data_IF_448553534864
#
_entry.id   IF_448553534864
#
_cell.length_a   1.000
_cell.length_b   1.000
_cell.length_c   1.000
_cell.angle_alpha   90.00
_cell.angle_beta   90.00
_cell.angle_gamma   90.00
#
_symmetry.space_group_name_H-M   'P 1'
#
loop_
_entity.id
_entity.type
_entity.pdbx_description
1 polymer ?
#
# COMPACT_ATOMS: atom_id res chain seq x y z
N UNK A 1 15.72 28.08 16.72
CA UNK A 1 15.62 26.83 15.93
C UNK A 1 15.68 26.04 15.08
N UNK A 2 16.42 25.23 14.78
CA UNK A 2 16.63 24.42 13.54
C UNK A 2 15.79 23.86 13.07
N UNK A 3 15.54 24.01 11.58
CA UNK A 3 14.60 23.82 10.57
C UNK A 3 14.69 22.04 10.35
N UNK A 4 16.20 22.13 10.51
CA UNK A 4 15.58 20.14 10.07
C UNK A 4 15.02 19.54 11.51
N UNK A 5 15.47 20.01 12.70
CA UNK A 5 14.86 19.33 13.64
C UNK A 5 13.56 19.59 13.84
N UNK A 6 12.90 20.81 13.50
CA UNK A 6 11.70 20.63 13.09
C UNK A 6 11.17 19.89 12.50
N UNK A 7 11.60 19.65 11.26
CA UNK A 7 10.96 18.69 10.15
C UNK A 7 10.98 17.41 10.61
N UNK A 8 11.92 16.91 11.13
CA UNK A 8 12.40 15.81 11.94
C UNK A 8 11.08 15.11 12.91
N UNK A 9 11.23 16.14 13.65
CA UNK A 9 10.14 16.18 14.42
C UNK A 9 8.55 15.65 14.14
N UNK A 10 8.16 17.21 13.28
CA UNK A 10 7.24 16.92 12.46
C UNK A 10 6.74 15.60 11.88
N UNK A 11 7.88 14.58 11.40
CA UNK A 11 7.66 14.05 10.65
C UNK A 11 7.46 12.44 11.94
N UNK A 12 7.85 12.71 12.69
CA UNK A 12 7.49 11.65 13.93
C UNK A 12 6.52 11.81 14.12
N UNK A 13 5.84 12.74 14.26
CA UNK A 13 4.17 13.52 15.01
C UNK A 13 3.63 13.09 14.02
N UNK A 14 3.98 12.86 12.64
CA UNK A 14 2.92 12.82 11.60
C UNK A 14 2.51 10.79 11.80
N UNK A 15 3.67 10.17 12.33
CA UNK A 15 3.69 8.94 12.23
C UNK A 15 3.30 7.98 13.97
N UNK A 16 3.64 9.00 14.34
CA UNK A 16 4.03 8.11 15.77
C UNK A 16 2.55 8.70 16.66
N UNK A 17 1.52 7.66 16.57
CA UNK A 17 0.21 7.83 16.98
C UNK A 17 0.05 7.65 18.30
N UNK A 18 1.13 7.12 19.15
CA UNK A 18 1.18 7.42 20.74
C UNK A 18 1.35 8.52 21.49
N UNK A 19 2.12 9.23 20.58
CA UNK A 19 2.62 10.80 20.63
C UNK A 19 1.44 11.74 20.76
N UNK A 20 0.60 11.21 19.26
CA UNK A 20 -0.47 12.14 19.19
C UNK A 20 -1.68 11.67 20.09
N UNK A 21 -1.80 10.84 20.56
CA UNK A 21 -2.55 10.69 21.54
C UNK A 21 -2.22 11.04 22.80
N UNK A 22 -1.06 11.19 23.34
CA UNK A 22 -0.72 11.94 24.62
C UNK A 22 -0.55 13.28 24.11
N UNK A 23 -0.33 13.94 23.21
CA UNK A 23 -0.43 15.43 23.35
C UNK A 23 -1.92 15.47 22.58
N UNK A 24 -2.86 14.61 22.60
CA UNK A 24 -4.43 15.20 22.57
C UNK A 24 -4.75 15.42 23.39
N UNK A 25 -4.53 14.70 24.91
CA UNK A 25 -5.04 14.28 25.76
C UNK A 25 -3.92 14.61 27.29
N UNK A 26 -3.09 15.58 26.88
CA UNK A 26 -2.09 16.08 27.80
C UNK A 26 -3.16 17.71 28.41
N UNK A 27 -4.07 18.29 28.62
CA UNK A 27 -4.16 18.89 29.23
C UNK A 27 -3.96 20.00 29.83
N UNK A 28 -2.88 20.46 29.03
CA UNK A 28 -2.16 21.34 29.20
C UNK A 28 -1.04 20.61 30.63
N UNK A 29 -0.20 19.66 31.01
CA UNK A 29 0.46 18.43 31.31
C UNK A 29 1.68 18.64 30.34
N UNK A 30 2.90 18.86 30.65
CA UNK A 30 4.44 18.80 30.14
C UNK A 30 4.82 17.35 30.24
N UNK A 31 4.19 16.18 31.21
CA UNK A 31 4.57 14.80 31.39
C UNK A 31 4.52 13.84 30.34
N UNK A 32 3.95 14.35 29.42
CA UNK A 32 4.03 13.59 28.03
C UNK A 32 5.28 13.94 27.12
N UNK A 33 6.40 14.87 27.81
CA UNK A 33 7.24 14.90 26.77
C UNK A 33 8.53 14.59 27.57
N UNK A 34 8.50 13.96 28.74
CA UNK A 34 9.23 13.05 28.98
C UNK A 34 9.93 12.24 27.92
N UNK A 35 11.85 12.23 28.24
CA UNK A 35 12.32 11.17 27.41
C UNK A 35 12.63 12.21 25.61
N UNK A 36 11.98 13.28 26.02
CA UNK A 36 12.27 14.24 24.38
C UNK A 36 13.70 15.08 24.60
N UNK A 37 14.80 15.19 23.80
CA UNK A 37 15.41 16.78 24.30
C UNK A 37 14.98 18.13 24.67
N UNK A 38 15.41 19.05 25.23
CA UNK A 38 15.15 20.25 25.05
C UNK A 38 14.80 20.82 24.46
N UNK A 39 15.95 20.85 22.93
CA UNK A 39 15.32 21.15 21.69
C UNK A 39 14.04 20.54 21.38
N UNK A 40 13.51 19.29 21.55
CA UNK A 40 12.18 18.75 20.72
C UNK A 40 11.35 19.13 21.92
N UNK A 41 11.40 19.34 23.19
CA UNK A 41 10.38 19.59 24.20
C UNK A 41 9.97 21.27 23.60
N UNK A 42 10.93 22.15 23.01
CA UNK A 42 10.31 23.09 22.82
C UNK A 42 9.68 23.18 21.49
N UNK A 43 10.20 22.49 20.47
CA UNK A 43 8.83 22.85 19.74
C UNK A 43 8.07 21.98 19.88
N UNK A 44 7.95 20.78 20.43
CA UNK A 44 6.29 20.14 21.24
C UNK A 44 5.46 21.13 21.35
N UNK A 45 6.12 21.86 22.39
CA UNK A 45 5.47 22.72 23.12
C UNK A 45 4.77 23.91 22.16
N UNK A 46 5.26 24.24 21.37
CA UNK A 46 4.73 24.95 20.16
C UNK A 46 3.80 24.67 19.02
N UNK A 47 3.50 23.54 18.72
CA UNK A 47 2.80 22.15 18.16
C UNK A 47 1.63 22.27 19.62
N UNK A 48 1.72 22.12 20.48
CA UNK A 48 0.06 21.51 21.57
C UNK A 48 -0.64 23.08 21.66
N UNK A 49 0.54 24.46 22.02
CA UNK A 49 -0.37 25.75 21.80
C UNK A 49 -1.08 26.00 20.18
N UNK A 50 -0.46 25.20 19.58
CA UNK A 50 -1.65 25.40 18.28
C UNK A 50 -2.56 23.79 17.81
N UNK A 51 -2.87 23.54 19.07
CA UNK A 51 -3.37 22.14 18.84
C UNK A 51 -4.18 22.07 17.86
N UNK A 52 -5.27 22.96 17.53
CA UNK A 52 -6.74 22.21 16.44
C UNK A 52 -5.78 22.14 15.12
N UNK A 53 -4.74 23.23 15.05
CA UNK A 53 -4.30 22.90 13.32
C UNK A 53 -3.15 22.01 13.19
N UNK A 54 -2.59 21.39 14.05
CA UNK A 54 -1.59 20.47 14.70
C UNK A 54 -2.72 19.46 14.49
N UNK A 55 -3.30 19.10 15.23
CA UNK A 55 -4.21 18.13 14.61
C UNK A 55 -5.20 17.92 13.86
N UNK A 56 -5.66 18.85 13.21
CA UNK A 56 -6.19 18.92 11.64
C UNK A 56 -5.30 18.37 10.51
N UNK A 57 -3.91 18.75 10.46
CA UNK A 57 -2.99 18.65 9.85
C UNK A 57 -2.69 17.06 9.59
N UNK A 58 -2.37 16.49 11.13
CA UNK A 58 -2.12 15.36 11.28
C UNK A 58 -3.26 14.12 10.49
N UNK A 59 -4.65 14.27 10.86
CA UNK A 59 -5.50 13.83 10.68
C UNK A 59 -5.72 13.70 8.79
N UNK A 60 -5.63 14.94 8.16
CA UNK A 60 -5.34 15.29 7.14
C UNK A 60 -4.22 14.32 6.27
N UNK A 61 -2.97 14.14 7.23
CA UNK A 61 -2.16 13.36 6.50
C UNK A 61 -2.41 12.07 6.31
N UNK A 62 -2.71 11.55 7.89
CA UNK A 62 -3.45 10.02 7.83
C UNK A 62 -4.35 9.60 6.93
N UNK A 63 -5.53 10.47 7.13
CA UNK A 63 -6.40 10.40 5.80
C UNK A 63 -6.16 9.82 4.24
N UNK A 64 -4.98 10.48 4.22
CA UNK A 64 -3.98 10.90 2.34
C UNK A 64 -3.40 9.40 2.57
N UNK A 65 -2.89 9.11 3.43
CA UNK A 65 -2.26 7.89 3.28
C UNK A 65 -2.94 6.92 3.79
N UNK A 66 -4.20 6.42 3.80
CA UNK A 66 -5.13 5.86 4.20
C UNK A 66 -5.73 5.53 2.66
N UNK A 67 -6.15 6.41 2.10
CA UNK A 67 -7.17 6.42 0.92
C UNK A 67 -5.92 6.52 -0.53
N UNK A 68 -4.39 6.24 -0.08
CA UNK A 68 -2.94 5.64 -0.69
C UNK A 68 -3.70 4.50 -1.00
N UNK A 69 -3.48 3.56 -0.09
CA UNK A 69 -3.35 2.49 -0.31
C UNK A 69 -5.12 1.81 -1.17
N UNK A 70 -5.77 2.18 -0.99
CA UNK A 70 -6.93 2.24 -2.05
C UNK A 70 -6.90 2.47 -3.43
N UNK A 71 -6.13 3.50 -3.87
CA UNK A 71 -5.59 4.16 -4.80
C UNK A 71 -4.67 3.21 -5.57
N UNK A 72 -3.80 2.76 -5.04
CA UNK A 72 -2.64 1.96 -4.89
C UNK A 72 -2.99 0.80 -5.59
N UNK A 73 -4.27 0.17 -5.23
CA UNK A 73 -5.11 -1.34 -5.99
C UNK A 73 -5.71 -0.52 -6.89
N UNK A 74 -6.39 0.21 -6.61
CA UNK A 74 -7.21 1.02 -8.28
C UNK A 74 -6.29 1.30 -9.13
N UNK A 75 -5.34 1.43 -8.85
CA UNK A 75 -3.89 1.65 -10.25
C UNK A 75 -3.89 0.37 -10.72
N UNK A 76 -3.00 -0.19 -9.92
CA UNK A 76 -2.26 -1.43 -9.79
C UNK A 76 -2.46 -2.96 -9.98
N UNK A 77 -3.65 -2.96 -9.20
CA UNK A 77 -4.40 -4.20 -9.37
C UNK A 77 -5.92 -4.17 -8.67
N UNK A 78 -6.72 -3.39 -9.87
CA UNK A 78 -8.10 -3.28 -9.71
C UNK A 78 -9.20 -4.51 -9.97
N UNK A 79 -8.48 -5.51 -10.41
CA UNK A 79 -9.59 -6.80 -10.19
C UNK A 79 -9.83 -7.22 -8.56
N UNK A 80 -8.22 -7.32 -7.80
CA UNK A 80 -8.22 -7.53 -7.21
C UNK A 80 -9.18 -6.83 -5.70
N UNK A 81 -8.74 -5.49 -5.92
CA UNK A 81 -9.87 -4.00 -5.65
C UNK A 81 -11.30 -4.47 -5.53
N UNK A 82 -11.47 -4.59 -6.45
CA UNK A 82 -13.08 -5.47 -7.25
C UNK A 82 -13.57 -6.47 -6.19
N UNK A 83 -13.06 -7.79 -6.27
CA UNK A 83 -12.74 -8.86 -5.67
C UNK A 83 -12.63 -8.58 -4.04
N UNK A 84 -12.29 -7.83 -3.56
CA UNK A 84 -12.18 -7.78 -1.98
C UNK A 84 -13.34 -6.81 -1.42
N UNK A 85 -13.71 -5.93 -2.63
CA UNK A 85 -14.93 -4.92 -2.02
C UNK A 85 -16.55 -6.14 -2.07
N UNK A 86 -16.21 -6.97 -3.15
CA UNK A 86 -17.00 -8.09 -3.34
C UNK A 86 -17.50 -8.96 -2.07
N UNK A 87 -16.18 -9.22 -1.57
CA UNK A 87 -16.40 -10.10 -0.03
C UNK A 87 -16.71 -9.30 0.91
N UNK A 88 -16.97 -7.92 0.76
CA UNK A 88 -17.14 -6.91 1.95
C UNK A 88 -15.86 -6.91 2.97
N UNK A 89 -15.07 -6.87 2.38
CA UNK A 89 -13.41 -6.34 3.42
C UNK A 89 -13.84 -5.02 3.39
N UNK A 90 -13.19 -5.03 4.74
CA UNK A 90 -13.22 -3.55 5.12
C UNK A 90 -11.79 -2.71 5.25
N UNK A 91 -11.53 -2.18 3.75
CA UNK A 91 -10.58 -2.26 3.19
C UNK A 91 -10.09 -0.84 4.06
N UNK A 92 -10.87 0.27 4.35
CA UNK A 92 -10.15 1.34 5.26
C UNK A 92 -9.45 0.65 6.92
N UNK A 93 -10.13 -0.63 7.54
CA UNK A 93 -8.93 -0.75 8.62
C UNK A 93 -8.06 -1.30 8.06
N UNK A 94 -8.41 -2.33 6.95
CA UNK A 94 -6.88 -2.90 6.74
C UNK A 94 -5.55 -1.80 6.44
N UNK A 95 -6.46 -1.30 5.61
CA UNK A 95 -5.24 -0.01 5.36
C UNK A 95 -4.48 0.66 6.54
N UNK A 96 -5.14 1.17 7.61
CA UNK A 96 -4.52 1.52 9.04
C UNK A 96 -3.67 1.02 9.48
N UNK A 97 -4.45 -0.87 9.13
CA UNK A 97 -3.56 -2.19 10.14
C UNK A 97 -2.14 -1.93 8.96
N UNK A 98 -2.46 -2.02 7.78
CA UNK A 98 -0.93 -1.88 6.78
C UNK A 98 0.26 -0.93 7.41
N UNK A 99 -0.93 0.44 7.42
CA UNK A 99 -0.01 1.60 7.59
C UNK A 99 1.17 1.95 9.19
N UNK A 100 0.16 1.02 9.75
CA UNK A 100 1.11 0.84 11.20
C UNK A 100 1.86 -0.48 11.17
N UNK A 101 1.64 -1.49 10.73
CA UNK A 101 2.79 -2.19 10.25
C UNK A 101 4.15 -2.13 9.80
N UNK A 102 4.02 -0.86 9.05
CA UNK A 102 4.98 -0.10 8.08
C UNK A 102 5.51 1.58 8.58
N UNK A 103 4.89 1.49 9.88
CA UNK A 103 5.28 2.54 10.36
C UNK A 103 4.98 3.83 9.84
N UNK A 104 3.32 3.53 9.27
CA UNK A 104 3.21 5.22 8.53
C UNK A 104 4.04 5.48 7.25
N UNK A 105 4.74 4.63 6.41
CA UNK A 105 5.59 4.64 5.18
C UNK A 105 4.69 5.74 4.20
N UNK A 106 5.68 6.72 3.86
CA UNK A 106 4.77 7.74 2.64
C UNK A 106 6.02 6.67 1.12
N UNK A 107 5.21 6.36 0.45
CA UNK A 107 5.55 5.86 -1.06
C UNK A 107 5.77 7.18 -1.57
N UNK A 108 5.07 8.46 -1.45
CA UNK A 108 5.08 9.46 -2.56
C UNK A 108 4.56 8.92 -3.88
N UNK A 109 5.42 8.98 -4.48
CA UNK A 109 5.22 8.91 -6.39
C UNK A 109 4.88 7.49 -6.78
N UNK A 110 5.45 6.47 -6.13
CA UNK A 110 5.92 5.48 -6.22
C UNK A 110 4.68 4.61 -5.94
N UNK A 111 3.37 4.79 -7.10
CA UNK A 111 2.73 4.65 -6.79
C UNK A 111 2.35 2.77 -6.71
N UNK A 112 3.61 2.03 -7.86
CA UNK A 112 3.52 0.64 -8.13
C UNK A 112 4.15 0.26 -7.49
N UNK A 113 5.53 0.81 -6.50
CA UNK A 113 6.06 -0.22 -5.64
C UNK A 113 5.49 -0.26 -4.27
N UNK A 114 4.15 0.68 -3.90
CA UNK A 114 3.46 0.55 -2.65
C UNK A 114 1.83 -0.49 -2.79
N UNK A 115 1.72 -0.80 -4.30
CA UNK A 115 0.43 -1.59 -4.80
C UNK A 115 1.38 -2.96 -4.44
N UNK A 116 2.31 -3.13 -4.66
CA UNK A 116 3.32 -4.62 -4.48
C UNK A 116 3.16 -4.88 -3.06
N UNK A 117 3.45 -4.01 -2.36
CA UNK A 117 3.96 -4.18 -0.52
C UNK A 117 2.45 -4.30 -0.06
N UNK A 118 1.18 -3.31 -0.56
CA UNK A 118 -0.24 -3.37 0.00
C UNK A 118 -0.53 -5.13 -0.89
N UNK A 119 0.02 -5.83 -1.62
CA UNK A 119 -0.50 -7.29 -2.59
C UNK A 119 0.23 -7.87 -1.37
N UNK A 120 1.37 -7.68 -1.18
CA UNK A 120 2.14 -8.38 0.11
C UNK A 120 1.55 -8.73 1.24
N UNK A 121 0.81 -7.71 1.48
CA UNK A 121 0.35 -7.47 2.81
C UNK A 121 -1.02 -8.51 3.06
N UNK A 122 -1.82 -8.45 2.02
CA UNK A 122 -2.79 -8.50 1.72
C UNK A 122 -2.83 -10.13 1.54
N UNK A 123 -1.54 -10.93 0.48
CA UNK A 123 -1.46 -12.24 0.41
C UNK A 123 -1.51 -13.54 1.55
N UNK A 124 -0.91 -12.49 2.96
CA UNK A 124 -0.45 -12.68 4.50
C UNK A 124 -1.54 -12.54 5.11
N UNK A 125 -2.26 -11.84 4.92
CA UNK A 125 -3.61 -12.03 5.90
C UNK A 125 -4.90 -12.75 6.32
N UNK A 126 -4.73 -12.93 7.12
CA UNK A 126 -6.05 -14.27 7.78
C UNK A 126 -7.27 -14.26 7.06
N UNK A 127 -7.94 -13.08 7.74
CA UNK A 127 -8.90 -12.95 6.33
C UNK A 127 -9.27 -13.42 5.07
N UNK A 128 -7.96 -13.51 4.02
CA UNK A 128 -8.22 -14.27 3.06
C UNK A 128 -7.84 -15.24 2.83
N UNK A 129 -7.69 -16.24 3.92
CA UNK A 129 -7.13 -17.72 3.92
C UNK A 129 -8.30 -18.68 3.01
N UNK A 130 -9.56 -18.13 2.96
CA UNK A 130 -10.78 -18.82 2.82
C UNK A 130 -11.29 -18.41 1.39
N UNK A 131 -10.21 -17.63 0.57
CA UNK A 131 -10.52 -17.62 -0.63
C UNK A 131 -9.35 -17.39 -1.18
N UNK A 132 -9.09 -18.56 -1.59
CA UNK A 132 -7.68 -19.02 -2.46
C UNK A 132 -7.60 -18.36 -3.93
N UNK A 133 -8.87 -18.52 -4.41
CA UNK A 133 -9.24 -17.94 -5.84
C UNK A 133 -8.30 -16.40 -5.94
N UNK A 134 -9.31 -15.55 -4.72
CA UNK A 134 -9.23 -14.38 -4.67
C UNK A 134 -7.18 -13.83 -4.58
N UNK A 135 -6.49 -15.10 -3.82
CA UNK A 135 -5.04 -14.82 -3.66
C UNK A 135 -4.28 -15.35 -5.40
N UNK A 136 -5.04 -16.02 -5.71
CA UNK A 136 -4.17 -15.96 -7.08
C UNK A 136 -4.54 -15.33 -7.90
N UNK A 137 -5.53 -14.46 -7.88
CA UNK A 137 -5.78 -13.12 -8.60
C UNK A 137 -4.26 -12.46 -8.22
N UNK A 138 -4.29 -12.27 -7.09
CA UNK A 138 -3.69 -11.10 -6.09
C UNK A 138 -2.28 -11.73 -7.20
N UNK A 139 -1.84 -12.54 -7.05
CA UNK A 139 -0.25 -12.98 -7.15
C UNK A 139 -0.21 -12.98 -9.39
N UNK A 140 -1.40 -13.05 -9.66
CA UNK A 140 -1.36 -12.34 -11.03
C UNK A 140 -1.35 -11.21 -11.39
N UNK A 141 -2.29 -10.41 -10.74
CA UNK A 141 -2.05 -8.88 -10.38
C UNK A 141 -0.64 -7.86 -10.48
N UNK A 142 -0.21 -9.08 -9.07
CA UNK A 142 1.11 -8.63 -9.09
C UNK A 142 2.33 -9.02 -9.98
N UNK A 143 2.45 -9.62 -10.68
CA UNK A 143 2.99 -9.59 -11.88
C UNK A 143 3.34 -8.62 -12.88
N UNK A 144 2.06 -8.05 -13.33
CA UNK A 144 1.79 -6.63 -13.73
C UNK A 144 2.42 -5.58 -12.77
N UNK A 145 2.16 -5.29 -11.90
CA UNK A 145 2.83 -4.31 -11.05
C UNK A 145 4.12 -5.02 -11.08
N UNK A 146 4.94 -6.10 -10.86
CA UNK A 146 6.24 -6.50 -11.18
C UNK A 146 6.91 -5.59 -12.85
N UNK A 147 6.31 -5.96 -13.61
CA UNK A 147 6.55 -5.20 -15.19
C UNK A 147 6.81 -3.70 -14.88
N UNK A 148 5.64 -2.79 -14.53
CA UNK A 148 5.79 -1.54 -14.51
C UNK A 148 7.15 -1.05 -13.80
N UNK A 149 7.37 -2.10 -11.98
CA UNK A 149 8.41 -1.10 -11.57
C UNK A 149 9.76 -1.84 -11.97
N UNK A 150 9.52 -2.81 -12.86
CA UNK A 150 11.26 -3.53 -13.25
C UNK A 150 11.50 -2.74 -14.61
N UNK A 151 10.51 -2.10 -15.57
CA UNK A 151 10.87 -1.05 -16.75
C UNK A 151 11.91 0.08 -16.17
N UNK A 152 12.11 0.50 -15.29
CA UNK A 152 13.23 0.96 -14.51
C UNK A 152 14.09 0.86 -14.84
N UNK A 153 14.83 -1.06 -15.12
CA UNK A 153 15.92 -1.54 -14.91
C UNK A 153 16.05 -2.29 -16.17
N UNK A 154 15.05 -2.19 -17.26
CA UNK A 154 15.59 -3.01 -18.64
C UNK A 154 16.46 -3.18 -19.15
N UNK A 155 17.05 -4.25 -19.32
CA UNK A 155 18.55 -5.06 -19.87
C UNK A 155 18.52 -4.77 -21.35
N UNK A 156 19.74 -3.99 -21.50
CA UNK A 156 19.70 -3.91 -23.12
C UNK A 156 19.76 -5.19 -23.92
N UNK A 157 18.97 -5.13 -25.38
CA UNK A 157 19.05 -6.53 -25.97
C UNK A 157 20.09 -7.21 -26.40
N UNK A 158 20.81 -8.17 -26.58
CA UNK A 158 22.10 -8.58 -27.00
C UNK A 158 21.14 -9.05 -28.65
N UNK A 159 21.92 -8.37 -29.90
CA UNK A 159 21.58 -9.02 -31.11
C UNK A 159 21.38 -10.66 -31.14
N UNK A 160 21.17 -11.51 -31.86
CA UNK A 160 21.06 -12.52 -32.66
C UNK A 160 21.02 -13.84 -31.28
N UNK A 161 20.93 -13.27 -30.29
CA UNK A 161 20.31 -14.15 -29.49
C UNK A 161 18.58 -14.49 -28.88
N UNK A 162 18.05 -15.50 -28.69
CA UNK A 162 16.54 -15.26 -28.12
C UNK A 162 16.66 -15.33 -26.19
N UNK A 163 16.01 -14.34 -26.15
CA UNK A 163 16.30 -13.07 -24.88
C UNK A 163 14.66 -13.30 -24.25
N UNK A 164 14.60 -13.64 -22.86
CA UNK A 164 13.32 -13.32 -22.33
C UNK A 164 13.18 -11.64 -22.19
N UNK A 165 12.09 -11.67 -22.71
CA UNK A 165 11.67 -10.10 -22.36
C UNK A 165 11.49 -9.43 -21.35
N UNK A 166 12.01 -8.73 -20.61
CA UNK A 166 11.94 -7.68 -19.86
C UNK A 166 10.54 -7.41 -19.08
N UNK A 167 9.38 -6.79 -20.65
CA UNK A 167 8.61 -6.78 -20.50
C UNK A 167 7.49 -7.97 -20.67
N UNK A 168 8.15 -9.17 -19.90
CA UNK A 168 6.60 -10.39 -20.43
C UNK A 168 7.44 -11.34 -18.95
N UNK A 169 6.04 -11.77 -18.41
CA UNK A 169 5.91 -12.49 -17.47
C UNK A 169 5.27 -14.03 -17.80
N UNK A 170 5.40 -14.99 -17.41
CA UNK A 170 4.32 -16.64 -17.25
C UNK A 170 3.56 -16.24 -15.86
N UNK A 171 2.59 -16.47 -15.61
CA UNK A 171 2.26 -16.98 -14.44
C UNK A 171 1.27 -18.15 -14.87
N UNK A 172 1.69 -18.67 -13.64
CA UNK A 172 0.90 -20.49 -13.54
C UNK A 172 -0.15 -20.17 -12.48
N UNK A 173 -1.01 -19.76 -12.89
CA UNK A 173 -2.49 -20.03 -11.90
C UNK A 173 -3.31 -21.58 -11.35
N UNK A 174 -3.88 -21.62 -10.82
CA UNK A 174 -3.97 -22.89 -9.63
C UNK A 174 -5.49 -23.00 -10.29
N UNK A 175 -6.57 -21.61 -10.03
CA UNK A 175 -7.58 -21.71 -10.57
C UNK A 175 -8.24 -20.64 -12.04
N UNK A 176 -9.23 -21.55 -12.84
CA UNK A 176 -9.81 -20.51 -13.77
C UNK A 176 -10.09 -19.25 -14.05
N UNK A 177 -8.61 -18.75 -14.09
CA UNK A 177 -8.82 -16.99 -13.65
C UNK A 177 -9.48 -16.42 -15.09
N UNK A 178 -8.92 -16.77 -15.69
CA UNK A 178 -9.75 -16.74 -16.94
C UNK A 178 -11.23 -16.37 -17.08
N UNK A 179 -12.00 -16.99 -16.67
CA UNK A 179 -13.08 -16.80 -16.70
C UNK A 179 -13.82 -15.41 -15.49
N UNK A 180 -13.00 -15.14 -14.72
CA UNK A 180 -13.45 -13.16 -14.04
C UNK A 180 -12.56 -12.31 -14.95
N UNK A 181 -11.96 -12.83 -15.32
CA UNK A 181 -11.02 -11.91 -16.46
C UNK A 181 -11.81 -11.38 -17.47
N UNK A 182 -12.75 -12.20 -18.03
CA UNK A 182 -13.81 -12.35 -19.27
C UNK A 182 -15.29 -11.90 -18.63
N UNK A 183 -15.20 -11.88 -17.71
CA UNK A 183 -16.50 -11.77 -16.65
C UNK A 183 -16.32 -10.98 -15.64
N UNK A 184 -16.02 -9.43 -15.43
CA UNK A 184 -15.55 -9.14 -13.85
C UNK A 184 -17.29 -9.01 -13.14
N UNK A 185 -18.17 -9.19 -13.26
CA UNK A 185 -19.10 -9.00 -12.89
C UNK A 185 -19.28 -10.43 -11.50
N UNK A 186 -18.22 -11.31 -11.96
CA UNK A 186 -18.62 -12.61 -11.00
C UNK A 186 -16.99 -12.40 -10.50
N UNK A 187 -16.29 -12.01 -10.29
CA UNK A 187 -15.24 -11.47 -9.07
C UNK A 187 -15.29 -11.28 -7.70
N UNK A 188 -15.13 -12.58 -7.13
CA UNK A 188 -15.19 -12.49 -5.67
C UNK A 188 -16.09 -12.82 -5.78
N UNK A 189 -17.25 -13.59 -6.05
CA UNK A 189 -18.91 -13.46 -5.44
C UNK A 189 -19.09 -15.25 -5.99
N UNK A 190 -18.18 -15.48 -7.16
CA UNK A 190 -18.45 -16.98 -7.94
C UNK A 190 -17.34 -17.66 -7.42
N UNK A 191 -17.12 -18.94 -7.22
CA UNK A 191 -15.77 -19.99 -7.36
C UNK A 191 -15.64 -20.20 -8.28
N UNK A 192 -14.35 -20.22 -8.57
CA UNK A 192 -13.50 -21.01 -9.54
C UNK A 192 -13.21 -22.24 -9.08
N UNK A 193 -12.94 -22.69 -10.70
CA UNK A 193 -12.89 -24.88 -10.61
C UNK A 193 -11.00 -24.09 -10.55
N UNK A 194 -10.33 -25.32 -9.99
CA UNK A 194 -9.19 -25.79 -9.71
C UNK A 194 -8.86 -26.44 -10.82
N UNK A 195 -8.15 -25.19 -11.73
CA UNK A 195 -7.55 -26.36 -12.76
C UNK A 195 -6.87 -24.96 -13.82
N UNK A 196 -5.19 -25.32 -13.88
CA UNK A 196 -4.19 -24.63 -13.69
C UNK A 196 -3.84 -23.92 -15.12
N UNK A 197 -3.80 -22.81 -15.09
CA UNK A 197 -3.57 -22.04 -16.44
C UNK A 197 -2.44 -21.09 -16.44
N UNK A 198 -1.65 -21.46 -17.93
CA UNK A 198 -0.49 -20.62 -17.83
C UNK A 198 -0.91 -19.46 -18.54
N UNK A 199 -0.73 -17.65 -18.22
CA UNK A 199 -1.00 -16.99 -18.48
C UNK A 199 0.02 -15.98 -18.50
N UNK A 200 0.48 -15.34 -19.74
CA UNK A 200 1.56 -14.48 -20.49
C UNK A 200 0.55 -13.22 -20.10
N UNK A 201 1.42 -12.31 -19.01
CA UNK A 201 0.90 -10.99 -19.15
C UNK A 201 2.03 -10.16 -19.69
N UNK A 202 2.10 -9.55 -20.43
CA UNK A 202 3.24 -8.50 -20.76
C UNK A 202 2.60 -7.13 -21.39
N UNK A 203 3.87 -6.27 -21.40
CA UNK A 203 3.51 -4.80 -21.42
C UNK A 203 3.75 -4.78 -23.30
N UNK A 204 2.80 -4.22 -23.48
CA UNK A 204 2.35 -3.98 -25.33
C UNK A 204 3.37 -2.70 -25.53
N UNK A 205 4.01 -3.13 -26.55
CA UNK A 205 4.99 -2.02 -26.85
C UNK A 205 4.26 -0.86 -27.44
N UNK A 206 4.66 0.32 -27.07
CA UNK A 206 3.28 1.71 -27.44
C UNK A 206 4.23 1.87 -28.90
N UNK A 207 3.06 1.32 -29.72
CA UNK A 207 3.36 1.97 -30.97
C UNK A 207 3.78 3.75 -31.11
#
# INVERSE_FOLDING_TARGET
>A
MDAEQVWTLWRRLLRDETMQQRMYQAEGATQWLDGLSDDERVIMLTYASQFENVKWLVENYQFRLINSFINALDTGAPLTLRALLNIGLDLPTLSKEFLRKHAWFDYGPKVYGYCDAVLCYLLEHPKLSDYPEIHDLMRLEREGVRLYTGLVQARALIPEQYQRADSARVYQSRYTLSHWLRDKHHLGISSLEESSQCILVYLPSPE
#
